data_IF_542497643232
#
_entry.id   IF_542497643232
#
_cell.length_a   1.000
_cell.length_b   1.000
_cell.length_c   1.000
_cell.angle_alpha   90.00
_cell.angle_beta   90.00
_cell.angle_gamma   90.00
#
_symmetry.space_group_name_H-M   'P 1'
#
loop_
_entity.id
_entity.type
_entity.pdbx_description
1 polymer ?
#
# COMPACT_ATOMS: atom_id res chain seq x y z
N UNK A 1 -15.35 -25.51 -12.19
CA UNK A 1 -16.13 -24.94 -13.44
C UNK A 1 -15.96 -23.27 -12.64
N UNK A 2 -15.53 -22.65 -13.11
CA UNK A 2 -14.97 -21.17 -13.63
C UNK A 2 -15.64 -19.88 -12.13
N UNK A 3 -14.71 -19.23 -11.60
CA UNK A 3 -13.98 -18.32 -12.37
C UNK A 3 -12.94 -17.62 -11.40
N UNK A 4 -11.44 -17.82 -12.10
CA UNK A 4 -10.37 -16.56 -11.06
C UNK A 4 -10.24 -15.93 -12.49
N UNK A 5 -10.61 -14.89 -12.23
CA UNK A 5 -10.16 -13.53 -13.24
C UNK A 5 -8.70 -13.19 -12.97
N UNK A 6 -7.84 -13.76 -13.90
CA UNK A 6 -6.35 -13.51 -14.16
C UNK A 6 -6.22 -12.03 -14.72
N UNK A 7 -5.98 -10.82 -13.39
CA UNK A 7 -5.74 -9.56 -14.03
C UNK A 7 -4.17 -9.54 -14.56
N UNK A 8 -4.29 -9.20 -15.93
CA UNK A 8 -3.21 -9.63 -16.66
C UNK A 8 -2.51 -8.15 -15.91
N UNK A 9 -0.84 -8.18 -16.05
CA UNK A 9 0.01 -7.59 -15.63
C UNK A 9 -0.03 -5.97 -17.20
N UNK A 10 -0.30 -5.21 -16.01
CA UNK A 10 -0.14 -3.48 -16.62
C UNK A 10 1.17 -3.56 -17.93
N UNK A 11 0.91 -3.09 -19.01
CA UNK A 11 2.12 -2.93 -19.68
C UNK A 11 2.94 -2.54 -19.67
N UNK A 12 4.43 -1.86 -19.53
CA UNK A 12 5.13 -0.98 -19.32
C UNK A 12 5.67 -0.30 -20.33
N UNK A 13 4.79 0.47 -21.17
CA UNK A 13 5.57 1.39 -22.03
C UNK A 13 3.93 2.50 -22.58
N UNK A 14 3.89 3.56 -22.16
CA UNK A 14 3.46 4.84 -23.01
C UNK A 14 4.40 5.93 -21.93
N UNK A 15 5.81 6.03 -22.46
CA UNK A 15 6.13 7.30 -22.66
C UNK A 15 5.02 8.64 -23.66
N UNK A 16 5.06 9.56 -22.17
CA UNK A 16 3.88 10.24 -22.89
C UNK A 16 4.60 11.01 -23.65
N UNK A 17 3.74 11.29 -24.94
CA UNK A 17 4.22 11.72 -26.14
C UNK A 17 4.42 13.20 -25.83
N UNK A 18 5.67 13.48 -26.60
CA UNK A 18 5.77 14.83 -26.06
C UNK A 18 4.76 15.88 -26.28
N UNK A 19 3.78 16.29 -25.29
CA UNK A 19 2.88 17.56 -25.58
C UNK A 19 3.37 18.50 -26.42
N UNK A 20 2.07 19.13 -27.61
CA UNK A 20 3.31 20.07 -28.38
C UNK A 20 3.61 21.34 -27.95
N UNK A 21 3.38 21.51 -26.49
CA UNK A 21 4.47 22.31 -25.50
C UNK A 21 5.74 22.68 -25.60
N UNK A 22 5.88 20.63 -25.99
CA UNK A 22 7.67 20.52 -25.67
C UNK A 22 8.34 21.30 -27.22
N UNK A 23 7.83 21.40 -28.22
CA UNK A 23 7.84 22.43 -29.14
C UNK A 23 8.23 23.86 -29.13
N UNK A 24 7.32 24.20 -28.52
CA UNK A 24 6.98 25.72 -27.89
C UNK A 24 8.06 26.20 -26.69
N UNK A 25 8.81 25.13 -26.39
CA UNK A 25 9.81 25.67 -25.11
C UNK A 25 11.40 25.90 -25.84
N UNK A 26 11.41 25.33 -26.79
CA UNK A 26 12.98 26.36 -27.85
C UNK A 26 12.63 27.75 -27.29
N UNK A 27 13.73 28.19 -26.73
CA UNK A 27 13.31 29.86 -26.59
C UNK A 27 14.20 30.38 -27.30
N UNK A 28 14.84 30.56 -28.49
CA UNK A 28 14.92 30.59 -30.29
C UNK A 28 13.55 30.88 -30.95
N UNK A 29 12.26 29.83 -31.20
CA UNK A 29 11.46 29.89 -31.59
C UNK A 29 10.13 30.87 -30.58
N UNK A 30 10.05 30.73 -29.49
CA UNK A 30 9.10 31.81 -28.63
C UNK A 30 9.95 33.46 -28.53
N UNK A 31 11.22 33.06 -28.65
CA UNK A 31 11.35 34.37 -28.94
C UNK A 31 11.29 34.85 -30.40
N UNK A 32 11.30 34.34 -31.49
CA UNK A 32 10.51 34.57 -32.60
C UNK A 32 8.91 35.11 -32.74
N UNK A 33 7.97 33.85 -32.21
CA UNK A 33 6.79 34.22 -31.79
C UNK A 33 6.69 35.51 -30.78
N UNK A 34 7.09 35.93 -29.83
CA UNK A 34 6.93 37.21 -29.16
C UNK A 34 7.36 38.84 -30.35
N UNK A 35 8.56 38.38 -31.14
CA UNK A 35 8.38 39.19 -31.74
C UNK A 35 7.85 39.71 -33.29
N UNK A 36 7.19 38.52 -33.85
CA UNK A 36 6.13 38.30 -35.11
C UNK A 36 4.90 38.89 -34.29
N UNK A 37 4.58 38.76 -32.93
CA UNK A 37 3.27 39.27 -32.16
C UNK A 37 3.20 40.65 -31.61
N UNK A 38 4.53 40.75 -31.43
CA UNK A 38 4.57 42.59 -31.26
C UNK A 38 4.60 43.29 -32.65
N UNK A 39 4.81 42.71 -33.81
CA UNK A 39 4.79 43.06 -34.95
C UNK A 39 2.91 43.03 -35.43
N UNK A 40 2.46 41.96 -35.51
CA UNK A 40 1.04 41.86 -35.84
C UNK A 40 0.33 42.72 -34.74
N UNK A 41 0.32 42.82 -33.14
CA UNK A 41 0.03 43.98 -32.74
C UNK A 41 -0.17 45.34 -33.52
N UNK A 42 1.39 45.88 -33.40
CA UNK A 42 1.49 47.11 -33.65
C UNK A 42 0.64 47.56 -35.09
N UNK A 43 0.80 46.29 -35.94
CA UNK A 43 0.16 46.22 -37.17
C UNK A 43 -1.25 46.44 -37.17
N UNK A 44 -2.08 45.74 -36.23
CA UNK A 44 -3.06 45.72 -35.88
C UNK A 44 -3.95 47.03 -35.28
N UNK A 45 -3.01 48.00 -34.87
CA UNK A 45 -3.31 48.97 -34.12
C UNK A 45 -3.17 50.08 -34.76
N UNK A 46 -2.23 50.07 -36.13
CA UNK A 46 -1.89 51.09 -37.17
C UNK A 46 -3.84 50.81 -38.04
N UNK A 47 -4.14 49.70 -38.53
CA UNK A 47 -4.91 49.14 -38.96
C UNK A 47 -6.59 49.51 -38.70
N UNK A 48 -6.77 48.99 -36.58
CA UNK A 48 -8.10 49.74 -36.36
C UNK A 48 -8.02 51.37 -35.79
N UNK A 49 -6.59 51.83 -36.31
CA UNK A 49 -6.80 53.95 -36.11
C UNK A 49 -7.07 54.16 -37.18
N UNK A 50 -7.00 53.17 -38.52
CA UNK A 50 -7.39 53.83 -39.58
C UNK A 50 -9.28 53.69 -39.64
N UNK A 51 -9.28 52.70 -39.21
CA UNK A 51 -10.72 52.14 -39.13
C UNK A 51 -11.75 52.99 -38.54
N UNK A 52 -11.39 53.19 -36.93
CA UNK A 52 -12.44 53.54 -36.14
C UNK A 52 -12.38 55.46 -35.95
N UNK A 53 -11.33 55.61 -36.88
CA UNK A 53 -10.70 57.36 -36.95
C UNK A 53 -10.61 57.83 -35.26
N UNK A 54 -10.28 56.96 -34.70
CA UNK A 54 -10.24 57.48 -33.05
C UNK A 54 -8.95 57.96 -33.12
N UNK A 55 -8.69 58.74 -32.50
CA UNK A 55 -7.03 59.21 -31.87
C UNK A 55 -6.32 58.00 -31.28
N UNK A 56 -6.92 57.28 -30.27
CA UNK A 56 -5.77 56.23 -29.23
C UNK A 56 -6.46 55.52 -28.51
N UNK A 57 -7.28 54.31 -28.88
CA UNK A 57 -7.77 53.34 -28.15
C UNK A 57 -7.31 52.18 -27.67
N UNK A 58 -6.12 51.15 -28.17
CA UNK A 58 -6.00 50.11 -28.31
C UNK A 58 -4.67 50.24 -27.52
N UNK A 59 -3.70 51.01 -27.35
CA UNK A 59 -2.23 50.38 -26.31
C UNK A 59 -2.00 49.41 -25.27
N UNK A 60 -3.25 49.26 -25.21
CA UNK A 60 -3.49 48.09 -24.03
C UNK A 60 -3.34 46.15 -25.18
N UNK A 61 -3.35 46.33 -26.21
CA UNK A 61 -3.00 45.56 -27.09
C UNK A 61 -2.05 44.87 -26.71
N UNK A 62 -0.72 45.61 -26.72
CA UNK A 62 0.73 45.10 -26.25
C UNK A 62 0.53 44.78 -25.12
N UNK A 63 -0.21 44.42 -24.13
CA UNK A 63 -0.42 43.40 -22.92
C UNK A 63 -0.78 41.74 -23.29
N UNK A 64 -0.86 41.61 -25.08
CA UNK A 64 -1.46 40.19 -24.87
C UNK A 64 0.55 39.63 -25.71
N UNK A 65 1.36 40.16 -26.23
CA UNK A 65 2.64 39.68 -26.74
C UNK A 65 3.53 39.76 -25.59
N UNK A 66 3.35 40.14 -24.05
CA UNK A 66 4.24 40.68 -23.25
C UNK A 66 3.15 39.13 -22.39
N UNK A 67 1.76 39.34 -22.23
CA UNK A 67 1.70 38.12 -21.85
C UNK A 67 2.13 36.88 -21.66
N UNK A 68 2.33 36.41 -23.35
CA UNK A 68 2.97 35.09 -24.18
C UNK A 68 4.03 35.09 -24.05
N UNK A 69 5.22 35.80 -23.78
CA UNK A 69 6.25 36.12 -23.41
C UNK A 69 6.60 35.64 -22.68
N UNK A 70 5.73 36.17 -21.17
CA UNK A 70 6.16 35.84 -20.11
C UNK A 70 6.24 34.32 -19.72
N UNK A 71 4.66 33.55 -20.32
CA UNK A 71 4.17 32.49 -20.51
C UNK A 71 5.52 31.22 -21.37
N UNK A 72 5.89 31.87 -22.25
CA UNK A 72 6.71 31.31 -23.38
C UNK A 72 8.53 31.10 -22.78
N UNK A 73 8.83 32.56 -22.15
CA UNK A 73 9.98 32.63 -22.29
C UNK A 73 10.44 33.07 -20.56
N UNK A 74 9.36 32.87 -19.25
CA UNK A 74 9.59 32.85 -18.07
C UNK A 74 9.64 34.61 -17.83
N UNK A 75 9.81 35.29 -16.17
CA UNK A 75 10.02 36.20 -16.01
C UNK A 75 10.90 37.19 -16.97
N UNK A 76 12.07 36.60 -17.10
CA UNK A 76 13.22 37.49 -18.09
C UNK A 76 12.30 38.19 -19.15
N UNK A 77 11.80 37.03 -19.91
CA UNK A 77 11.04 37.47 -21.59
C UNK A 77 10.09 37.82 -21.43
N UNK A 78 9.42 37.65 -20.15
CA UNK A 78 8.05 39.06 -20.04
C UNK A 78 8.80 40.33 -19.50
N UNK A 79 9.72 40.49 -19.35
CA UNK A 79 10.73 42.11 -19.00
C UNK A 79 11.03 42.57 -20.09
N UNK A 80 11.69 41.59 -21.35
CA UNK A 80 12.10 42.61 -21.93
C UNK A 80 10.63 42.15 -23.30
N UNK A 81 9.89 41.62 -23.33
CA UNK A 81 8.65 42.11 -24.25
C UNK A 81 7.70 42.94 -23.64
N UNK A 82 7.97 43.51 -22.14
CA UNK A 82 7.06 44.59 -22.03
C UNK A 82 8.23 45.55 -22.20
N UNK A 83 9.34 45.88 -22.28
CA UNK A 83 10.63 46.92 -22.27
C UNK A 83 10.32 46.87 -23.99
N UNK A 84 10.01 45.86 -24.26
CA UNK A 84 10.18 46.11 -25.79
C UNK A 84 8.28 46.89 -26.48
N UNK A 85 7.64 46.36 -25.68
CA UNK A 85 6.33 46.77 -26.02
C UNK A 85 5.67 48.71 -25.41
N UNK A 86 6.66 48.93 -24.74
CA UNK A 86 6.77 49.93 -23.75
C UNK A 86 7.06 50.86 -24.38
N UNK A 87 8.62 50.57 -25.25
CA UNK A 87 9.84 51.45 -26.76
C UNK A 87 8.38 51.43 -27.58
N UNK A 88 7.87 50.60 -27.99
CA UNK A 88 6.88 50.77 -29.27
C UNK A 88 5.00 51.65 -28.82
N UNK A 89 5.05 51.64 -27.81
CA UNK A 89 3.82 52.21 -27.06
C UNK A 89 4.31 53.69 -27.69
N UNK A 90 5.60 54.22 -26.75
CA UNK A 90 6.48 55.18 -26.88
C UNK A 90 6.42 55.74 -28.26
N UNK A 91 6.86 55.17 -29.16
CA UNK A 91 7.36 55.24 -30.33
C UNK A 91 5.92 55.65 -31.33
N UNK A 92 4.85 54.43 -30.78
CA UNK A 92 3.08 55.12 -31.72
C UNK A 92 2.72 56.37 -30.67
N UNK A 93 2.66 57.00 -29.37
CA UNK A 93 1.96 57.96 -29.00
C UNK A 93 3.07 59.41 -29.54
N UNK A 94 4.48 59.06 -29.61
CA UNK A 94 5.04 60.13 -29.90
C UNK A 94 4.70 60.80 -31.13
N UNK A 95 4.51 59.59 -32.30
CA UNK A 95 4.51 60.19 -33.83
C UNK A 95 3.10 60.53 -34.13
N UNK A 96 2.39 61.19 -33.04
CA UNK A 96 1.28 61.49 -33.19
C UNK A 96 1.07 63.42 -34.02
N UNK A 97 2.14 63.93 -33.37
CA UNK A 97 2.27 65.50 -33.44
C UNK A 97 3.43 66.33 -34.29
N UNK A 98 4.34 65.44 -33.87
CA UNK A 98 5.71 66.11 -33.96
C UNK A 98 6.69 65.70 -35.11
N UNK A 99 7.17 66.85 -36.06
CA UNK A 99 8.81 66.36 -37.22
C UNK A 99 9.18 67.34 -36.27
N UNK A 100 10.72 66.76 -36.16
CA UNK A 100 12.00 67.16 -36.15
C UNK A 100 12.57 67.55 -34.51
N UNK A 101 13.14 68.39 -34.55
CA UNK A 101 13.93 68.71 -33.01
C UNK A 101 13.26 69.30 -31.74
N UNK A 102 12.13 68.99 -31.76
CA UNK A 102 10.53 69.31 -30.86
C UNK A 102 10.09 68.07 -29.84
N UNK A 103 10.77 66.53 -30.92
CA UNK A 103 10.66 65.66 -30.00
C UNK A 103 11.06 65.48 -28.70
N UNK A 104 12.04 66.32 -28.12
CA UNK A 104 12.90 66.09 -26.90
C UNK A 104 12.23 67.71 -25.80
N UNK A 105 11.17 68.77 -26.31
CA UNK A 105 11.07 70.05 -25.70
C UNK A 105 9.82 70.15 -25.31
N UNK A 106 8.73 69.34 -25.99
CA UNK A 106 7.10 69.28 -25.69
C UNK A 106 7.13 68.95 -24.41
N UNK A 107 6.22 69.64 -23.49
CA UNK A 107 5.74 68.48 -22.49
C UNK A 107 4.57 67.53 -22.20
N UNK A 108 4.54 66.57 -22.44
CA UNK A 108 3.57 65.58 -22.18
C UNK A 108 2.16 66.02 -22.15
N UNK A 109 0.73 65.88 -22.47
CA UNK A 109 -0.04 65.48 -22.23
C UNK A 109 -0.20 65.13 -20.75
N UNK A 110 -0.85 65.80 -19.27
CA UNK A 110 -0.81 64.23 -18.37
C UNK A 110 -2.08 63.65 -18.67
N UNK A 111 -2.49 63.45 -19.85
CA UNK A 111 -3.09 61.85 -20.47
C UNK A 111 -2.40 61.53 -20.63
N UNK A 112 -2.01 61.23 -21.48
CA UNK A 112 -0.39 60.91 -22.33
C UNK A 112 0.60 60.03 -20.74
N UNK A 113 0.98 60.68 -20.05
CA UNK A 113 1.50 59.98 -19.19
C UNK A 113 0.90 59.06 -18.42
N UNK A 114 -0.27 59.68 -17.83
CA UNK A 114 -1.15 58.31 -17.37
C UNK A 114 -1.36 57.33 -17.85
N UNK A 115 -1.50 57.44 -19.67
CA UNK A 115 -1.78 55.61 -20.19
C UNK A 115 -0.48 54.99 -20.12
N UNK A 116 0.62 55.95 -20.49
CA UNK A 116 1.79 55.03 -20.59
C UNK A 116 1.91 54.60 -19.15
N UNK A 117 2.00 55.22 -17.93
CA UNK A 117 1.85 54.62 -16.79
C UNK A 117 1.25 53.41 -16.48
N UNK A 118 -0.36 53.51 -16.89
CA UNK A 118 -1.54 52.58 -16.66
C UNK A 118 -0.32 50.96 -17.96
N UNK A 119 -0.09 51.46 -18.44
CA UNK A 119 0.69 50.28 -20.13
C UNK A 119 2.12 49.57 -19.22
N UNK A 120 2.89 50.21 -18.61
CA UNK A 120 3.93 50.20 -17.91
C UNK A 120 3.51 49.02 -16.81
N UNK A 121 2.56 49.59 -15.39
CA UNK A 121 2.27 48.53 -14.35
C UNK A 121 1.27 47.36 -15.07
N UNK A 122 0.94 47.27 -16.02
CA UNK A 122 -0.03 46.97 -16.25
C UNK A 122 0.72 45.50 -17.07
N UNK A 123 1.86 46.41 -17.76
CA UNK A 123 3.05 44.82 -18.90
C UNK A 123 3.60 44.12 -17.93
N UNK A 124 4.50 45.14 -17.07
CA UNK A 124 5.21 44.64 -15.68
C UNK A 124 4.72 43.66 -14.76
N UNK A 125 2.90 44.13 -14.31
CA UNK A 125 2.72 43.31 -13.26
C UNK A 125 1.82 41.56 -14.13
N UNK A 126 1.78 41.92 -15.60
CA UNK A 126 1.27 40.37 -16.25
C UNK A 126 2.41 39.74 -16.35
N UNK A 127 3.57 40.33 -16.76
CA UNK A 127 5.11 40.01 -17.02
C UNK A 127 5.88 38.88 -15.78
N UNK A 128 5.15 39.89 -14.36
CA UNK A 128 5.65 39.12 -13.50
C UNK A 128 4.69 38.08 -12.84
N UNK A 129 3.11 37.98 -13.22
CA UNK A 129 2.59 37.17 -12.55
C UNK A 129 2.42 35.56 -13.38
N UNK A 130 2.51 35.95 -14.56
CA UNK A 130 2.63 35.18 -15.48
C UNK A 130 4.01 34.32 -15.50
N UNK A 131 4.93 34.95 -15.55
CA UNK A 131 6.37 34.33 -14.91
C UNK A 131 6.47 33.68 -13.76
N UNK A 132 6.10 33.96 -12.95
CA UNK A 132 6.05 33.22 -11.46
C UNK A 132 5.41 31.86 -11.72
N UNK A 133 3.91 32.05 -12.26
CA UNK A 133 3.44 30.98 -12.25
C UNK A 133 3.80 29.97 -13.06
N UNK A 134 4.72 30.42 -14.25
CA UNK A 134 5.41 29.26 -15.21
C UNK A 134 6.25 28.61 -14.10
N UNK A 135 6.91 29.63 -13.24
CA UNK A 135 8.33 28.50 -12.52
C UNK A 135 7.37 27.64 -11.54
N UNK A 136 6.65 27.89 -11.06
CA UNK A 136 5.38 27.43 -9.60
C UNK A 136 5.01 25.86 -10.38
N UNK A 137 4.34 26.12 -11.64
CA UNK A 137 4.14 25.11 -12.21
C UNK A 137 5.04 23.80 -12.89
N UNK A 138 6.39 24.42 -12.92
CA UNK A 138 7.16 23.97 -13.04
C UNK A 138 7.66 22.91 -12.35
N UNK A 139 8.08 23.67 -10.74
CA UNK A 139 8.38 23.20 -9.75
C UNK A 139 7.34 22.17 -9.11
N UNK A 140 6.27 21.97 -9.02
CA UNK A 140 4.87 21.06 -9.02
C UNK A 140 5.43 20.13 -9.73
N UNK A 141 5.52 20.08 -11.64
CA UNK A 141 5.50 18.99 -12.26
C UNK A 141 6.47 18.48 -11.52
N UNK A 142 7.68 18.89 -11.59
CA UNK A 142 9.46 17.77 -11.10
C UNK A 142 8.74 17.47 -9.69
N UNK A 143 8.24 17.88 -8.81
CA UNK A 143 7.80 17.64 -7.71
C UNK A 143 6.65 15.86 -7.85
N UNK A 144 5.63 16.34 -8.48
CA UNK A 144 4.90 15.45 -8.64
C UNK A 144 5.63 13.80 -9.68
N UNK A 145 6.97 14.45 -10.22
CA UNK A 145 7.06 13.05 -11.17
C UNK A 145 8.43 12.58 -9.76
N UNK A 146 8.72 12.95 -9.43
CA UNK A 146 9.57 12.62 -8.19
C UNK A 146 8.78 11.82 -7.31
N UNK A 147 7.64 12.32 -6.83
CA UNK A 147 6.56 11.42 -6.16
C UNK A 147 5.83 10.19 -6.70
N UNK A 148 5.46 10.37 -7.79
CA UNK A 148 5.04 9.60 -8.39
C UNK A 148 5.81 7.93 -8.94
N UNK A 149 7.61 8.25 -8.86
CA UNK A 149 8.62 7.06 -8.76
C UNK A 149 8.85 6.47 -7.88
N UNK A 150 9.17 8.00 -6.12
CA UNK A 150 8.87 7.30 -4.82
C UNK A 150 7.74 6.39 -5.29
N UNK A 151 6.37 6.87 -4.72
CA UNK A 151 5.54 5.66 -4.58
C UNK A 151 5.41 4.55 -5.56
N UNK A 152 5.88 4.47 -7.17
CA UNK A 152 6.13 3.10 -8.12
C UNK A 152 6.99 2.41 -6.81
N UNK A 153 8.34 3.04 -6.25
CA UNK A 153 9.24 2.14 -5.98
C UNK A 153 8.89 1.48 -4.54
N UNK A 154 7.99 1.92 -3.61
CA UNK A 154 7.23 1.71 -2.46
C UNK A 154 6.85 0.35 -2.78
N UNK A 155 5.60 1.01 -3.84
CA UNK A 155 4.47 -0.25 -4.36
C UNK A 155 4.98 -1.38 -4.78
N UNK A 156 6.39 -1.38 -5.41
CA UNK A 156 6.89 -2.71 -6.16
C UNK A 156 7.81 -3.27 -4.76
N UNK A 157 8.56 -2.09 -3.46
CA UNK A 157 8.72 -3.10 -2.54
C UNK A 157 8.05 -3.52 -1.66
N UNK A 158 7.27 -2.86 -1.51
CA UNK A 158 6.08 -3.84 -0.61
C UNK A 158 4.98 -5.13 -1.66
N UNK A 159 4.96 -5.03 -2.76
CA UNK A 159 5.16 -6.35 -2.85
C UNK A 159 5.72 -7.70 -3.06
N UNK A 160 7.50 -7.44 -3.00
CA UNK A 160 8.31 -7.92 -3.10
C UNK A 160 8.25 -8.61 -1.18
N UNK A 161 8.14 -7.52 -0.60
CA UNK A 161 8.35 -7.87 0.84
C UNK A 161 7.04 -8.94 1.03
N UNK A 162 5.53 -8.84 0.76
CA UNK A 162 4.38 -9.37 1.00
C UNK A 162 4.74 -10.86 0.33
N UNK A 163 5.30 -11.20 -1.02
CA UNK A 163 5.85 -12.20 -1.91
C UNK A 163 7.04 -13.02 -0.48
N UNK A 164 7.77 -12.15 -0.04
CA UNK A 164 8.93 -13.25 0.75
C UNK A 164 8.10 -13.36 1.86
N UNK A 165 7.55 -12.43 2.75
CA UNK A 165 6.25 -13.33 3.70
C UNK A 165 5.85 -14.39 3.46
N UNK A 166 4.63 -14.78 2.28
CA UNK A 166 4.09 -15.73 2.09
C UNK A 166 4.91 -16.74 1.98
N UNK A 167 6.49 -16.56 0.68
CA UNK A 167 7.10 -17.71 0.65
C UNK A 167 7.86 -18.03 2.00
N UNK A 168 8.31 -17.51 3.00
CA UNK A 168 8.39 -18.29 3.89
C UNK A 168 8.03 -18.67 4.89
N UNK A 169 6.41 -18.28 4.82
CA UNK A 169 4.88 -19.52 5.25
C UNK A 169 5.09 -20.94 5.00
N UNK A 170 4.70 -20.77 3.64
CA UNK A 170 4.64 -21.88 2.98
C UNK A 170 5.89 -22.54 3.13
N UNK A 171 7.03 -22.19 3.10
CA UNK A 171 8.29 -23.14 3.48
C UNK A 171 8.27 -23.38 5.34
N UNK A 172 7.97 -22.50 5.83
CA UNK A 172 7.86 -23.10 7.34
C UNK A 172 6.58 -24.18 7.14
N UNK A 173 5.44 -23.95 6.69
CA UNK A 173 4.43 -24.97 6.80
C UNK A 173 4.74 -26.16 6.33
N UNK A 174 5.53 -26.33 5.25
CA UNK A 174 5.66 -27.50 4.19
C UNK A 174 6.93 -28.63 5.39
N UNK A 175 7.96 -27.84 5.50
CA UNK A 175 8.87 -28.26 6.54
C UNK A 175 8.49 -29.09 7.83
N UNK A 176 7.25 -28.54 8.24
CA UNK A 176 6.63 -28.59 9.76
C UNK A 176 6.06 -29.60 9.81
N UNK A 177 5.17 -29.63 8.73
CA UNK A 177 4.53 -30.92 8.12
C UNK A 177 5.41 -32.39 7.73
N UNK A 178 6.20 -31.77 6.72
CA UNK A 178 7.39 -32.96 6.26
C UNK A 178 7.77 -33.66 7.43
N UNK A 179 8.52 -32.74 8.68
CA UNK A 179 9.44 -33.41 9.42
C UNK A 179 8.84 -34.04 10.80
N UNK A 180 7.27 -34.28 10.73
CA UNK A 180 6.47 -34.44 11.93
C UNK A 180 5.82 -35.45 11.46
N UNK A 181 6.16 -36.07 10.49
CA UNK A 181 5.35 -37.13 9.86
C UNK A 181 4.03 -36.59 9.29
N UNK A 182 3.59 -35.44 8.91
CA UNK A 182 2.55 -35.19 8.34
C UNK A 182 1.57 -34.64 9.71
N UNK A 183 2.03 -35.07 10.75
CA UNK A 183 0.88 -34.59 12.07
C UNK A 183 1.05 -32.90 12.72
N UNK A 184 1.55 -32.31 12.13
CA UNK A 184 1.62 -30.60 12.77
C UNK A 184 1.14 -29.85 11.35
N UNK A 185 0.28 -29.35 11.16
CA UNK A 185 -0.15 -28.44 10.54
C UNK A 185 0.07 -26.78 10.66
N UNK A 186 0.41 -25.96 9.86
CA UNK A 186 0.27 -25.17 10.59
C UNK A 186 -1.16 -24.37 9.42
N UNK A 187 -1.85 -23.47 10.09
CA UNK A 187 -3.08 -22.59 9.54
C UNK A 187 -3.36 -21.36 9.74
N UNK A 188 -3.83 -20.74 8.63
CA UNK A 188 -4.28 -19.47 8.97
C UNK A 188 -6.00 -19.44 9.76
N UNK A 189 -6.20 -18.58 10.69
CA UNK A 189 -7.31 -18.52 11.36
C UNK A 189 -8.55 -18.87 10.36
N UNK A 190 -8.46 -18.80 9.24
CA UNK A 190 -10.39 -19.04 8.50
C UNK A 190 -9.81 -20.34 8.00
N UNK A 191 -8.62 -21.26 8.40
CA UNK A 191 -8.75 -22.25 7.78
C UNK A 191 -9.42 -23.16 9.03
N UNK A 192 -8.87 -22.87 10.06
CA UNK A 192 -9.25 -23.95 10.79
C UNK A 192 -10.78 -24.28 11.41
N UNK A 193 -11.43 -22.98 11.04
CA UNK A 193 -13.04 -22.71 11.35
C UNK A 193 -13.57 -23.46 9.97
N UNK A 194 -12.74 -24.12 9.13
CA UNK A 194 -13.30 -24.47 7.63
C UNK A 194 -12.75 -25.96 7.60
N UNK A 195 -12.57 -26.52 8.77
CA UNK A 195 -12.41 -27.41 9.33
C UNK A 195 -13.30 -28.58 9.75
N UNK A 196 -13.81 -29.69 8.76
CA UNK A 196 -14.70 -30.24 8.80
C UNK A 196 -15.21 -31.09 10.16
N UNK A 197 -13.79 -31.17 10.96
CA UNK A 197 -13.98 -32.21 12.59
C UNK A 197 -14.47 -30.74 13.38
N UNK A 198 -14.93 -29.42 12.86
CA UNK A 198 -15.01 -28.39 13.93
C UNK A 198 -16.78 -27.85 13.49
N UNK A 199 -17.43 -28.49 12.24
CA UNK A 199 -18.33 -28.34 11.87
C UNK A 199 -19.42 -28.59 12.85
N UNK A 200 -20.42 -27.02 13.41
CA UNK A 200 -21.43 -27.48 14.19
C UNK A 200 -21.37 -27.21 15.86
N UNK A 201 -22.19 -27.37 16.15
CA UNK A 201 -21.94 -26.76 17.90
C UNK A 201 -21.07 -27.70 19.00
N UNK A 202 -20.00 -27.36 19.82
CA UNK A 202 -19.76 -28.27 20.07
C UNK A 202 -20.04 -28.70 21.42
N UNK A 203 -19.29 -29.88 21.74
CA UNK A 203 -21.13 -30.62 22.95
C UNK A 203 -20.17 -30.50 24.12
N UNK A 204 -18.65 -29.59 24.38
CA UNK A 204 -18.13 -29.08 25.59
C UNK A 204 -17.76 -27.30 24.99
N UNK A 205 -17.76 -26.71 25.75
CA UNK A 205 -17.19 -25.44 25.71
C UNK A 205 -16.87 -25.11 27.56
N UNK A 206 -15.51 -24.79 27.63
CA UNK A 206 -14.44 -24.51 28.53
C UNK A 206 -14.19 -23.23 28.59
N UNK A 207 -14.09 -22.20 29.22
CA UNK A 207 -13.11 -21.28 29.98
C UNK A 207 -11.70 -21.85 30.65
N UNK A 208 -10.78 -20.89 30.38
CA UNK A 208 -9.76 -21.73 30.38
C UNK A 208 -8.62 -20.17 31.11
N UNK A 209 -8.96 -19.94 32.15
CA UNK A 209 -8.33 -18.68 33.23
C UNK A 209 -7.41 -19.28 34.33
N UNK A 210 -7.91 -20.04 34.83
CA UNK A 210 -7.05 -20.44 35.94
C UNK A 210 -6.49 -21.90 36.17
N UNK A 211 -5.30 -22.19 36.65
CA UNK A 211 -4.60 -23.64 37.02
C UNK A 211 -5.77 -24.94 36.93
N UNK A 212 -6.57 -24.62 37.90
CA UNK A 212 -8.23 -25.03 38.12
C UNK A 212 -8.54 -25.78 37.16
N UNK A 213 -8.81 -24.84 36.04
CA UNK A 213 -9.97 -24.97 34.75
C UNK A 213 -9.07 -25.96 33.73
N UNK A 214 -7.74 -26.35 33.61
CA UNK A 214 -6.98 -27.13 33.04
C UNK A 214 -7.21 -29.09 34.04
N UNK A 215 -7.52 -28.35 35.17
CA UNK A 215 -7.62 -29.95 35.93
C UNK A 215 -9.43 -30.42 35.77
N UNK A 216 -10.01 -29.39 35.51
CA UNK A 216 -11.94 -29.62 35.20
C UNK A 216 -11.88 -29.82 33.92
N UNK A 217 -11.11 -29.28 33.14
CA UNK A 217 -11.32 -29.42 31.43
C UNK A 217 -10.75 -31.08 31.26
N UNK A 218 -9.86 -31.40 32.11
CA UNK A 218 -9.53 -32.81 31.89
C UNK A 218 -10.68 -33.77 31.67
N UNK A 219 -11.49 -33.91 33.46
CA UNK A 219 -11.96 -34.59 33.98
C UNK A 219 -13.48 -34.42 32.71
N UNK A 220 -13.80 -33.44 32.32
CA UNK A 220 -14.99 -33.55 31.62
C UNK A 220 -14.84 -34.03 30.09
N UNK A 221 -13.73 -33.88 29.93
CA UNK A 221 -13.12 -34.48 28.55
C UNK A 221 -13.16 -35.97 28.46
N UNK A 222 -12.79 -36.30 30.02
CA UNK A 222 -12.17 -37.40 30.06
C UNK A 222 -14.09 -38.51 30.25
N UNK A 223 -15.01 -37.73 30.52
CA UNK A 223 -16.41 -38.55 30.52
C UNK A 223 -16.47 -38.43 28.98
N UNK A 224 -16.85 -36.99 28.57
CA UNK A 224 -16.80 -37.02 26.85
C UNK A 224 -16.27 -37.96 26.28
N UNK A 225 -15.05 -38.50 26.09
CA UNK A 225 -14.55 -39.67 25.73
C UNK A 225 -14.45 -41.02 26.13
N UNK A 226 -14.96 -41.04 27.21
CA UNK A 226 -15.79 -42.68 27.42
C UNK A 226 -16.98 -42.54 27.24
N UNK A 227 -18.03 -41.70 27.17
CA UNK A 227 -19.36 -41.71 26.41
C UNK A 227 -19.19 -41.89 25.22
N UNK A 228 -18.56 -41.11 24.53
CA UNK A 228 -17.96 -42.12 23.09
C UNK A 228 -17.49 -43.44 22.45
N UNK A 229 -17.50 -43.63 23.85
CA UNK A 229 -16.91 -45.37 23.25
C UNK A 229 -15.34 -45.32 22.89
N UNK A 230 -14.64 -44.08 23.40
CA UNK A 230 -13.19 -44.12 23.04
C UNK A 230 -12.02 -45.77 24.11
N UNK A 231 -11.05 -46.14 23.31
CA UNK A 231 -10.36 -46.85 24.25
C UNK A 231 -9.31 -46.54 24.54
N UNK A 232 -9.37 -46.99 25.97
CA UNK A 232 -8.47 -46.35 27.06
C UNK A 232 -6.97 -45.41 26.43
N UNK A 233 -6.55 -46.30 25.88
CA UNK A 233 -5.04 -45.95 25.56
C UNK A 233 -5.52 -44.52 24.87
N UNK A 234 -6.40 -44.31 23.72
CA UNK A 234 -6.66 -43.01 23.00
C UNK A 234 -7.47 -41.87 24.40
N UNK A 235 -7.89 -42.57 24.90
CA UNK A 235 -9.01 -41.21 26.07
C UNK A 235 -7.38 -40.82 27.01
N UNK A 236 -6.24 -41.75 27.31
CA UNK A 236 -5.51 -41.18 28.06
C UNK A 236 -4.70 -40.12 27.40
N UNK A 237 -4.17 -40.14 25.70
CA UNK A 237 -3.59 -39.51 24.99
C UNK A 237 -4.02 -38.43 24.49
N UNK A 238 -5.76 -38.27 24.09
CA UNK A 238 -6.47 -37.28 24.17
C UNK A 238 -6.29 -36.42 25.52
N UNK A 239 -6.55 -36.91 26.98
CA UNK A 239 -6.47 -35.96 27.74
C UNK A 239 -5.32 -35.46 28.06
N UNK A 240 -4.19 -36.19 27.46
CA UNK A 240 -2.32 -35.46 27.58
C UNK A 240 -2.68 -34.59 26.84
N UNK A 241 -2.67 -34.57 25.79
CA UNK A 241 -2.53 -33.43 24.54
C UNK A 241 -3.16 -32.20 24.78
N UNK A 242 -4.84 -32.35 25.03
CA UNK A 242 -5.74 -31.46 25.29
C UNK A 242 -5.14 -30.89 26.65
N UNK A 243 -4.95 -31.17 27.39
CA UNK A 243 -4.66 -30.96 29.17
C UNK A 243 -2.77 -29.96 29.20
N UNK A 244 -2.37 -30.44 27.80
CA UNK A 244 -1.02 -29.54 28.10
C UNK A 244 -1.35 -28.06 26.74
N UNK A 245 -2.33 -28.33 25.98
CA UNK A 245 -2.89 -27.23 24.97
C UNK A 245 -3.08 -26.37 26.09
N UNK A 246 -4.40 -27.03 27.08
CA UNK A 246 -5.19 -25.59 27.88
C UNK A 246 -4.02 -25.51 28.46
N UNK A 247 -3.08 -25.72 29.47
CA UNK A 247 -1.97 -25.50 30.42
C UNK A 247 -1.16 -24.76 29.43
N UNK A 248 -0.59 -24.11 28.16
CA UNK A 248 -0.17 -23.37 27.51
C UNK A 248 -0.97 -22.25 27.22
N UNK A 249 -2.47 -22.61 26.75
CA UNK A 249 -3.26 -21.22 26.89
C UNK A 249 -3.02 -20.16 28.26
N UNK A 250 -2.90 -21.25 29.77
CA UNK A 250 -3.11 -20.45 30.86
C UNK A 250 -1.91 -19.68 30.99
N UNK A 251 -0.78 -20.82 31.04
CA UNK A 251 0.84 -20.22 31.47
C UNK A 251 1.08 -19.24 30.68
N UNK A 252 1.29 -19.02 29.13
CA UNK A 252 1.77 -18.75 28.00
C UNK A 252 1.08 -17.59 27.27
N UNK A 253 -0.56 -17.90 27.30
CA UNK A 253 -1.86 -17.06 26.21
C UNK A 253 -2.53 -16.59 27.02
N UNK A 254 -2.08 -15.97 28.16
CA UNK A 254 -3.03 -14.78 29.18
C UNK A 254 -4.83 -15.69 29.19
N UNK A 255 -4.88 -16.82 29.35
CA UNK A 255 -6.09 -17.41 29.25
C UNK A 255 -7.10 -17.63 27.83
N UNK A 256 -8.26 -18.62 27.72
CA UNK A 256 -8.71 -18.66 26.88
C UNK A 256 -9.77 -19.35 26.82
N UNK A 257 -10.30 -20.47 25.89
CA UNK A 257 -11.25 -21.61 26.36
C UNK A 257 -11.00 -22.40 25.42
N UNK A 258 -11.55 -23.74 26.05
CA UNK A 258 -11.31 -25.24 25.11
C UNK A 258 -12.74 -25.31 24.38
N UNK A 259 -13.09 -25.61 23.41
CA UNK A 259 -14.30 -26.20 22.69
C UNK A 259 -14.09 -28.05 21.50
N UNK A 260 -14.99 -28.75 22.14
CA UNK A 260 -14.36 -30.10 21.96
C UNK A 260 -15.41 -30.63 21.01
N UNK A 261 -15.34 -31.24 19.96
CA UNK A 261 -16.51 -31.83 18.96
C UNK A 261 -15.98 -33.34 18.75
N UNK A 262 -17.42 -33.88 18.89
CA UNK A 262 -16.96 -35.57 18.73
C UNK A 262 -17.45 -35.52 17.21
N UNK A 263 -16.99 -36.64 16.25
CA UNK A 263 -17.60 -37.34 14.87
C UNK A 263 -17.34 -38.77 15.54
N UNK A 264 -17.28 -39.43 14.27
CA UNK A 264 -17.52 -40.91 14.50
C UNK A 264 -16.35 -41.48 14.27
N UNK A 265 -14.80 -40.79 13.88
CA UNK A 265 -13.63 -41.23 13.63
C UNK A 265 -13.07 -40.90 15.24
N UNK A 266 -13.32 -39.83 15.55
CA UNK A 266 -12.44 -39.31 16.89
C UNK A 266 -12.72 -38.11 17.62
N UNK A 267 -12.40 -37.68 18.37
CA UNK A 267 -12.19 -36.29 19.07
C UNK A 267 -11.54 -35.32 19.22
N UNK A 268 -12.25 -34.34 18.53
CA UNK A 268 -11.37 -33.06 17.72
C UNK A 268 -11.19 -31.42 19.16
N UNK A 269 -10.66 -31.21 19.59
CA UNK A 269 -10.13 -30.21 20.42
C UNK A 269 -9.40 -29.36 20.02
N UNK A 270 -10.24 -27.86 20.49
CA UNK A 270 -9.83 -26.53 19.74
C UNK A 270 -9.63 -26.08 21.55
N UNK A 271 -8.06 -25.16 21.31
CA UNK A 271 -7.94 -24.80 22.48
C UNK A 271 -7.29 -23.26 21.86
N UNK A 272 -8.49 -22.02 22.26
CA UNK A 272 -7.61 -20.66 21.72
C UNK A 272 -7.00 -20.39 23.24
N UNK A 273 -6.03 -19.32 22.64
CA UNK A 273 -5.60 -17.96 23.76
C UNK A 273 -5.59 -16.97 23.14
N UNK A 274 -5.82 -15.71 24.14
CA UNK A 274 -4.93 -14.12 23.54
C UNK A 274 -3.98 -13.47 23.44
N UNK A 275 -2.86 -14.58 23.73
CA UNK A 275 -1.50 -14.02 24.08
C UNK A 275 -1.14 -13.32 23.12
N UNK A 276 0.16 -13.27 23.11
CA UNK A 276 1.32 -12.64 21.86
C UNK A 276 1.45 -13.79 21.04
N UNK A 277 1.46 -14.75 20.78
CA UNK A 277 1.34 -15.57 19.97
C UNK A 277 2.56 -16.53 20.26
N UNK A 278 3.15 -16.83 18.83
CA UNK A 278 4.25 -17.36 18.77
C UNK A 278 5.10 -16.92 18.00
N UNK A 279 6.30 -16.20 17.89
CA UNK A 279 6.58 -15.46 16.92
C UNK A 279 7.35 -16.71 15.45
N UNK A 280 6.86 -16.09 14.01
CA UNK A 280 8.10 -16.84 13.30
C UNK A 280 9.07 -17.65 13.29
N UNK A 281 10.17 -16.99 14.08
CA UNK A 281 11.37 -17.59 14.41
C UNK A 281 11.42 -18.30 15.28
N UNK A 282 10.64 -18.24 16.26
CA UNK A 282 10.68 -19.78 17.18
C UNK A 282 9.26 -20.88 17.32
N UNK A 283 8.99 -20.12 15.69
CA UNK A 283 8.06 -21.35 15.57
C UNK A 283 8.58 -22.87 15.59
N UNK A 284 9.33 -23.55 15.03
CA UNK A 284 10.07 -24.59 14.49
C UNK A 284 10.56 -24.85 15.93
N UNK A 285 11.61 -24.03 16.66
CA UNK A 285 12.25 -25.00 17.77
C UNK A 285 10.89 -24.96 19.16
N UNK A 286 10.20 -24.21 19.11
CA UNK A 286 9.12 -24.04 20.10
C UNK A 286 8.06 -25.01 19.86
N UNK A 287 8.01 -26.16 18.69
CA UNK A 287 7.25 -26.98 18.64
C UNK A 287 7.77 -28.14 18.18
N UNK A 288 9.44 -28.82 17.68
CA UNK A 288 9.91 -29.64 17.64
C UNK A 288 11.19 -29.80 19.08
N UNK A 289 11.73 -28.47 19.19
CA UNK A 289 12.85 -28.69 20.12
C UNK A 289 12.29 -28.97 21.48
N UNK A 290 12.29 -30.23 22.15
CA UNK A 290 12.37 -30.80 23.43
C UNK A 290 13.04 -29.62 24.25
N UNK A 291 12.35 -29.20 25.51
CA UNK A 291 13.43 -28.50 26.38
C UNK A 291 13.40 -27.09 25.71
N UNK A 292 12.82 -26.66 24.69
CA UNK A 292 12.96 -25.38 24.40
C UNK A 292 11.55 -24.36 24.76
N UNK A 293 11.72 -23.72 25.70
CA UNK A 293 10.98 -22.40 25.90
C UNK A 293 11.35 -21.10 25.71
N UNK A 294 10.93 -20.46 25.60
CA UNK A 294 11.02 -19.07 25.90
C UNK A 294 11.09 -18.22 27.23
N UNK A 295 9.98 -18.99 28.21
CA UNK A 295 9.55 -18.55 29.27
C UNK A 295 10.11 -20.58 30.45
N UNK A 296 10.26 -19.80 31.64
CA UNK A 296 10.53 -21.22 32.49
C UNK A 296 9.45 -21.99 32.77
N UNK A 297 9.55 -22.99 31.23
CA UNK A 297 8.67 -24.58 31.42
C UNK A 297 9.69 -25.22 30.41
N UNK A 298 9.46 -26.74 31.12
CA UNK A 298 10.53 -27.31 30.58
C UNK A 298 10.35 -27.73 28.81
N UNK A 299 9.50 -26.75 28.14
CA UNK A 299 9.73 -26.71 26.85
C UNK A 299 9.28 -28.29 26.12
N UNK A 300 8.18 -29.24 27.00
CA UNK A 300 7.84 -30.43 26.46
C UNK A 300 6.35 -30.32 25.41
N UNK A 301 5.70 -29.60 26.15
CA UNK A 301 4.33 -29.31 25.67
C UNK A 301 4.18 -30.04 24.37
N UNK A 302 4.56 -29.33 23.28
CA UNK A 302 4.47 -29.34 21.75
C UNK A 302 4.59 -31.33 20.92
N UNK A 303 5.90 -30.90 22.03
CA UNK A 303 6.79 -32.69 21.73
C UNK A 303 5.36 -33.52 22.46
N UNK A 304 4.49 -33.45 23.18
CA UNK A 304 3.78 -34.46 24.15
C UNK A 304 2.84 -34.61 23.04
N UNK A 305 2.35 -33.29 22.92
CA UNK A 305 1.46 -32.77 22.01
C UNK A 305 1.38 -34.10 20.65
N UNK A 306 2.23 -33.38 19.77
CA UNK A 306 3.11 -34.44 18.47
C UNK A 306 2.87 -35.92 19.05
N UNK A 307 3.42 -36.43 20.00
CA UNK A 307 3.35 -37.82 20.60
C UNK A 307 2.01 -38.41 20.52
N UNK A 308 1.08 -37.54 21.13
CA UNK A 308 -0.19 -38.28 21.87
C UNK A 308 -1.51 -37.93 20.60
N UNK A 309 -1.27 -36.79 20.09
CA UNK A 309 -2.14 -36.46 19.14
C UNK A 309 -2.34 -37.51 17.09
N UNK A 310 -3.19 -37.56 16.91
CA UNK A 310 -2.86 -37.95 15.66
C UNK A 310 -2.67 -37.18 14.52
N UNK A 311 -3.24 -35.82 14.56
CA UNK A 311 -3.10 -34.39 13.49
C UNK A 311 -2.78 -33.42 14.88
N UNK A 312 -2.45 -32.20 14.58
CA UNK A 312 -2.37 -31.03 15.27
C UNK A 312 -2.41 -30.09 14.37
N UNK A 313 -2.77 -29.13 14.15
CA UNK A 313 -3.19 -28.20 13.42
C UNK A 313 -2.96 -26.71 14.28
N UNK A 314 -1.89 -25.86 14.02
CA UNK A 314 -1.39 -24.86 14.81
C UNK A 314 -1.62 -23.47 13.93
N UNK A 315 -2.53 -22.90 14.56
CA UNK A 315 -2.65 -21.09 13.97
C UNK A 315 -1.92 -19.92 15.17
N UNK A 316 -1.42 -19.09 14.57
CA UNK A 316 -0.60 -18.32 16.06
C UNK A 316 -0.63 -16.90 15.08
N UNK A 317 -0.49 -16.06 15.67
CA UNK A 317 -0.51 -14.40 15.62
C UNK A 317 -0.05 -13.56 16.88
N UNK A 318 -0.20 -12.35 16.51
CA UNK A 318 0.00 -11.65 17.89
C UNK A 318 -1.46 -11.04 18.25
N UNK A 319 -2.60 -11.73 17.57
CA UNK A 319 -3.42 -11.92 18.39
C UNK A 319 -3.70 -13.33 19.42
N UNK A 320 -3.21 -13.99 18.88
CA UNK A 320 -3.28 -15.50 20.09
C UNK A 320 -2.64 -16.56 19.30
N UNK A 321 -2.83 -17.68 19.79
CA UNK A 321 -2.61 -19.07 19.46
C UNK A 321 -3.85 -19.60 19.64
N UNK A 322 -4.20 -20.80 18.58
CA UNK A 322 -5.50 -21.97 18.44
C UNK A 322 -4.69 -23.24 17.97
N UNK A 323 -4.79 -23.87 18.98
CA UNK A 323 -4.19 -25.71 19.02
C UNK A 323 -5.37 -26.29 18.33
N UNK A 324 -5.75 -26.97 17.70
CA UNK A 324 -6.92 -27.93 17.02
C UNK A 324 -5.85 -29.37 17.00
N UNK A 325 -6.55 -30.25 17.97
CA UNK A 325 -6.06 -31.53 18.25
C UNK A 325 -7.17 -32.34 17.43
N UNK A 326 -6.73 -33.48 17.08
CA UNK A 326 -7.28 -34.61 16.77
C UNK A 326 -6.67 -36.03 17.36
N UNK A 327 -7.71 -36.99 17.88
CA UNK A 327 -7.76 -37.68 18.62
C UNK A 327 -8.79 -39.53 17.39
N UNK A 328 -8.22 -40.44 17.63
CA UNK A 328 -8.91 -41.15 16.77
C UNK A 328 -9.68 -41.88 18.39
N UNK A 329 -10.91 -42.67 17.82
CA UNK A 329 -11.37 -43.41 18.73
C UNK A 329 -10.94 -44.76 18.88
N UNK A 330 -10.00 -44.92 17.61
CA UNK A 330 -9.47 -46.22 17.93
C UNK A 330 -8.09 -46.15 17.80
N UNK A 331 -7.15 -47.01 18.91
CA UNK A 331 -5.73 -47.25 19.12
C UNK A 331 -4.99 -46.97 17.70
N UNK A 332 -4.07 -46.42 18.00
CA UNK A 332 -3.20 -46.71 16.19
C UNK A 332 -2.43 -47.70 16.45
N UNK A 333 -2.35 -47.85 14.67
CA UNK A 333 -1.38 -49.21 14.69
C UNK A 333 -0.20 -49.23 15.39
N UNK A 334 0.43 -49.67 15.87
CA UNK A 334 1.47 -49.78 16.56
C UNK A 334 2.76 -49.80 15.37
N UNK A 335 3.50 -49.21 15.62
CA UNK A 335 5.12 -49.48 14.59
C UNK A 335 5.13 -50.43 13.78
N UNK A 336 5.16 -51.76 14.31
CA UNK A 336 5.17 -53.19 14.08
C UNK A 336 4.27 -53.50 12.91
N UNK A 337 2.51 -53.20 13.62
CA UNK A 337 1.57 -53.39 12.66
C UNK A 337 1.92 -52.57 11.51
N UNK A 338 1.84 -51.12 11.55
CA UNK A 338 1.68 -50.23 10.07
C UNK A 338 3.31 -50.46 9.31
N UNK A 339 4.00 -51.52 10.05
CA UNK A 339 5.42 -51.97 8.89
C UNK A 339 4.43 -53.24 8.31
N UNK A 340 4.38 -54.24 9.07
CA UNK A 340 3.40 -55.40 8.71
C UNK A 340 2.63 -55.33 7.79
N UNK A 341 2.12 -54.18 8.09
CA UNK A 341 0.39 -53.95 7.06
C UNK A 341 1.29 -53.16 5.55
N UNK A 342 2.36 -52.70 5.73
CA UNK A 342 3.31 -51.56 4.25
C UNK A 342 3.67 -53.27 3.56
N UNK A 343 4.17 -53.92 4.16
CA UNK A 343 4.64 -55.30 3.68
C UNK A 343 3.57 -56.62 3.02
N UNK A 344 2.72 -56.26 3.85
CA UNK A 344 1.35 -57.12 3.13
C UNK A 344 0.63 -56.93 2.26
N UNK A 345 0.87 -55.27 1.99
CA UNK A 345 0.00 -54.74 0.78
C UNK A 345 1.15 -54.98 -0.86
N UNK A 346 2.57 -55.31 -0.64
CA UNK A 346 3.39 -55.89 -2.14
C UNK A 346 2.86 -57.10 -2.11
#
# INVERSE_FOLDING_TARGET
>A
MSNIATVAPASPSSKPAPLAWDAFLHPAVAALATVLLLGLCTYLLVYLRVITNEQRPYTILYLVPVAVSAALLGVRGGVAASLAALALARIFLLNDQKHGADLLRSAPKLAEDIEFAALAVGTMSIAAVTGRLRETLGLLRASNGSLTETNTRLERANAQLVESERQRREFNRDVLLAVTGGKLRLAEPDEVQAEELVAGEPVLIQPLAQPQDASTFRRALQHVAYEHGMDGDCIADLCTSATEAATNAIKHGEGGSARVWVNPEGIAVEVRDQGKGIAPAHLARATLEAGYSTRISLGMGFHIMLQTADALTLCTSDRGTTVLLQVSSRPRATEQESLLARYASL
#
